data_IF_455728417702
#
_entry.id   IF_455728417702
#
_cell.length_a   1.000
_cell.length_b   1.000
_cell.length_c   1.000
_cell.angle_alpha   90.00
_cell.angle_beta   90.00
_cell.angle_gamma   90.00
#
_symmetry.space_group_name_H-M   'P 1'
#
loop_
_entity.id
_entity.type
_entity.pdbx_description
1 polymer ?
#
# COMPACT_ATOMS: atom_id res chain seq x y z
N UNK A 1 -9.91 -0.62 21.50
CA UNK A 1 -9.90 -0.53 20.06
C UNK A 1 -10.83 -0.72 18.70
N UNK A 2 -10.79 0.64 18.32
CA UNK A 2 -11.59 0.90 17.44
C UNK A 2 -11.95 -0.12 16.26
N UNK A 3 -13.51 -0.12 15.87
CA UNK A 3 -13.44 -0.77 14.96
C UNK A 3 -13.61 -0.10 13.77
N UNK A 4 -12.59 -0.24 12.52
CA UNK A 4 -12.88 0.06 11.20
C UNK A 4 -13.80 -0.33 10.23
N UNK A 5 -14.66 0.78 9.86
CA UNK A 5 -15.11 0.00 8.40
C UNK A 5 -13.79 -0.26 7.33
N UNK A 6 -14.63 -1.11 6.50
CA UNK A 6 -13.89 -1.29 5.41
C UNK A 6 -13.25 0.10 4.73
N UNK A 7 -13.90 1.04 4.09
CA UNK A 7 -14.21 1.92 3.51
C UNK A 7 -12.80 3.31 4.14
N UNK A 8 -12.72 2.74 5.72
CA UNK A 8 -11.45 3.55 6.83
C UNK A 8 -10.97 2.74 6.29
N UNK A 9 -10.36 1.76 6.72
CA UNK A 9 -9.21 1.07 6.32
C UNK A 9 -8.30 1.22 4.91
N UNK A 10 -9.47 1.40 3.76
CA UNK A 10 -9.06 1.28 2.62
C UNK A 10 -8.20 3.04 2.15
N UNK A 11 -9.12 4.25 3.39
CA UNK A 11 -8.34 5.56 3.42
C UNK A 11 -7.02 5.37 3.86
N UNK A 12 -6.76 4.68 4.98
CA UNK A 12 -5.77 4.25 5.94
C UNK A 12 -4.34 4.08 5.21
N UNK A 13 -4.88 3.24 4.48
CA UNK A 13 -3.56 2.66 3.97
C UNK A 13 -3.04 3.23 2.84
N UNK A 14 -4.25 3.60 1.82
CA UNK A 14 -3.87 4.93 0.75
C UNK A 14 -3.21 6.03 1.21
N UNK A 15 -3.62 6.79 2.16
CA UNK A 15 -2.74 7.57 3.11
C UNK A 15 -1.47 7.46 3.40
N UNK A 16 -1.04 6.17 3.91
CA UNK A 16 0.23 5.20 4.69
C UNK A 16 1.08 5.28 2.84
N UNK A 17 0.66 4.72 1.99
CA UNK A 17 1.12 4.39 0.56
C UNK A 17 1.68 6.31 0.42
N UNK A 18 0.60 6.91 0.56
CA UNK A 18 1.02 8.34 -0.06
C UNK A 18 2.18 8.87 0.38
N UNK A 19 2.07 8.33 1.88
CA UNK A 19 3.39 9.17 2.71
C UNK A 19 4.74 8.59 2.33
N UNK A 20 4.77 7.21 1.80
CA UNK A 20 5.82 6.20 1.98
C UNK A 20 6.30 7.05 0.51
N UNK A 21 5.55 7.12 -0.25
CA UNK A 21 5.80 7.58 -2.21
C UNK A 21 6.43 8.73 -2.03
N UNK A 22 5.86 9.79 -0.96
CA UNK A 22 6.33 11.42 -0.91
C UNK A 22 7.33 11.49 0.04
N UNK A 23 8.19 10.45 0.72
CA UNK A 23 9.00 10.32 1.47
C UNK A 23 8.98 10.50 2.54
N UNK A 24 7.60 11.03 2.77
CA UNK A 24 7.16 11.59 4.18
C UNK A 24 7.73 10.44 5.67
N UNK A 25 8.95 10.15 5.99
CA UNK A 25 8.92 9.49 6.67
C UNK A 25 8.08 9.47 8.18
N UNK A 26 8.05 10.72 8.93
CA UNK A 26 7.72 10.46 10.22
C UNK A 26 6.11 10.70 9.91
N UNK A 27 5.45 10.87 8.62
CA UNK A 27 4.07 11.02 8.63
C UNK A 27 3.83 9.21 8.57
N UNK A 28 4.88 8.71 7.46
CA UNK A 28 4.12 6.93 7.09
C UNK A 28 4.77 6.33 8.55
N UNK A 29 5.82 6.69 9.16
CA UNK A 29 5.86 6.09 10.94
C UNK A 29 4.56 6.21 11.62
N UNK A 30 4.52 7.12 12.00
CA UNK A 30 2.74 7.66 12.30
C UNK A 30 1.50 7.03 12.21
N UNK A 31 0.94 6.76 10.73
CA UNK A 31 0.39 5.87 10.27
C UNK A 31 0.37 4.45 10.44
N UNK A 32 1.54 4.36 10.32
CA UNK A 32 2.09 2.74 10.13
C UNK A 32 1.82 2.47 12.04
N UNK A 33 2.64 2.78 13.07
CA UNK A 33 2.16 2.72 14.32
C UNK A 33 1.00 2.81 14.91
N UNK A 34 0.14 4.01 14.32
CA UNK A 34 -1.43 3.93 14.79
C UNK A 34 -1.94 3.05 14.13
N UNK A 35 -1.85 2.72 13.04
CA UNK A 35 -2.76 1.64 12.31
C UNK A 35 -2.30 -0.03 12.88
N UNK A 36 -1.06 -0.11 13.64
CA UNK A 36 -0.84 -1.55 14.50
C UNK A 36 -1.17 -1.32 15.93
N UNK A 37 -0.77 -0.23 16.45
CA UNK A 37 -1.10 -0.10 18.15
C UNK A 37 -2.28 0.33 18.55
N UNK A 38 -2.77 1.43 17.97
CA UNK A 38 -4.23 2.46 18.39
C UNK A 38 -4.94 1.28 17.88
N UNK A 39 -5.23 0.97 16.07
CA UNK A 39 -6.53 0.64 15.54
C UNK A 39 -6.65 -0.81 16.12
N UNK A 40 -4.77 -1.46 15.97
CA UNK A 40 -5.10 -3.00 16.48
C UNK A 40 -5.03 -4.18 15.47
N UNK A 41 -4.58 -3.29 14.27
CA UNK A 41 -4.40 -3.94 12.77
C UNK A 41 -3.24 -4.89 12.89
N UNK A 42 -3.67 -6.61 12.77
CA UNK A 42 -3.19 -7.09 12.87
C UNK A 42 -1.88 -7.11 11.67
N UNK A 43 -0.67 -7.27 12.19
CA UNK A 43 0.42 -6.48 11.01
C UNK A 43 0.56 -8.09 9.55
N UNK A 44 0.02 -9.30 10.15
CA UNK A 44 -0.32 -9.73 8.73
C UNK A 44 -1.27 -9.19 8.08
N UNK A 45 -2.06 -8.84 9.05
CA UNK A 45 -3.81 -8.16 7.73
C UNK A 45 -3.34 -6.91 7.09
N UNK A 46 -2.41 -5.93 7.57
CA UNK A 46 -2.24 -4.92 7.02
C UNK A 46 -1.25 -4.96 5.63
N UNK A 47 -0.27 -5.78 6.16
CA UNK A 47 0.20 -6.28 5.13
C UNK A 47 -0.07 -6.61 3.81
N UNK A 48 -1.21 -7.65 3.77
CA UNK A 48 -2.13 -7.80 2.86
C UNK A 48 -2.54 -6.62 2.21
N UNK A 49 -3.25 -6.01 3.27
CA UNK A 49 -3.67 -4.98 2.64
C UNK A 49 -2.93 -3.66 1.76
N UNK A 50 -1.67 -3.51 2.27
CA UNK A 50 -0.53 -2.84 1.22
C UNK A 50 -0.55 -3.29 0.43
N UNK A 51 -0.20 -4.75 0.43
CA UNK A 51 0.20 -5.40 -1.28
C UNK A 51 -1.13 -5.38 -1.88
N UNK A 52 -2.15 -5.39 -1.27
CA UNK A 52 -3.37 -5.20 -2.01
C UNK A 52 -3.47 -4.17 -3.29
N UNK A 53 -2.69 -3.07 -2.24
CA UNK A 53 -3.22 -1.57 -2.66
C UNK A 53 -1.97 -1.20 -3.89
N UNK A 54 -0.90 -1.65 -3.37
CA UNK A 54 0.12 -2.01 -4.37
C UNK A 54 0.03 -2.72 -5.94
N UNK A 55 -0.20 -3.67 -5.47
CA UNK A 55 -1.00 -4.52 -6.80
C UNK A 55 -2.06 -3.36 -7.54
N UNK A 56 -3.19 -2.69 -7.02
CA UNK A 56 -3.69 -2.06 -7.58
C UNK A 56 -3.35 -0.95 -8.77
N UNK A 57 -2.01 -0.65 -8.05
CA UNK A 57 -1.02 0.29 -8.98
C UNK A 57 -0.81 0.08 -9.86
N UNK A 58 -0.32 -0.85 -9.30
CA UNK A 58 0.16 -2.26 -10.78
C UNK A 58 -0.58 -2.00 -11.71
N UNK A 59 -1.81 -2.82 -11.87
CA UNK A 59 -2.81 -2.74 -12.58
C UNK A 59 -3.50 -1.65 -13.20
N UNK A 60 -3.80 -0.48 -13.09
CA UNK A 60 -3.93 0.78 -12.88
C UNK A 60 -3.05 1.34 -13.90
N UNK A 61 -1.85 1.41 -13.77
CA UNK A 61 -0.60 1.67 -14.58
C UNK A 61 -0.44 0.62 -15.98
N UNK A 62 -0.64 -0.53 -15.61
CA UNK A 62 -0.67 -0.96 -16.45
C UNK A 62 -1.64 -1.15 -18.17
N UNK A 63 -3.14 -0.85 -17.31
CA UNK A 63 -4.36 -0.57 -18.15
C UNK A 63 -3.98 0.79 -18.88
N UNK A 64 -3.60 1.80 -18.16
CA UNK A 64 -3.37 3.45 -19.03
C UNK A 64 -2.22 2.95 -19.72
N UNK A 65 -1.05 2.23 -19.93
CA UNK A 65 -0.32 1.89 -20.85
C UNK A 65 -0.38 1.22 -22.18
N UNK A 66 -1.65 0.54 -21.72
CA UNK A 66 -2.61 -0.07 -22.76
C UNK A 66 -3.78 0.79 -23.79
N UNK A 67 -3.79 2.10 -23.43
CA UNK A 67 -4.34 3.20 -23.84
C UNK A 67 -5.85 3.13 -23.61
N UNK A 68 -6.02 2.30 -21.93
CA UNK A 68 -7.42 2.08 -21.17
C UNK A 68 -7.98 3.67 -20.46
N UNK A 69 -8.91 4.26 -20.97
CA UNK A 69 -9.46 5.40 -20.71
C UNK A 69 -9.54 5.19 -18.86
N UNK A 70 -9.45 6.02 -18.09
CA UNK A 70 -9.89 6.47 -16.58
C UNK A 70 -11.10 5.75 -15.77
N UNK A 71 -12.68 6.02 -17.07
CA UNK A 71 -13.49 5.55 -16.45
C UNK A 71 -14.00 3.90 -17.03
N UNK A 72 -13.19 3.12 -17.51
CA UNK A 72 -13.06 2.00 -18.24
C UNK A 72 -12.15 1.31 -17.01
N UNK A 73 -10.80 2.19 -16.49
CA UNK A 73 -10.13 1.23 -15.99
C UNK A 73 -11.14 1.13 -14.44
N UNK A 74 -11.99 2.01 -14.13
CA UNK A 74 -12.16 2.20 -12.85
C UNK A 74 -13.39 1.03 -12.86
N UNK A 75 -14.10 0.78 -14.19
CA UNK A 75 -15.06 -0.37 -14.22
C UNK A 75 -14.21 -1.78 -14.17
N UNK A 76 -12.81 -2.15 -14.90
CA UNK A 76 -12.15 -3.51 -14.86
C UNK A 76 -11.76 -4.09 -13.76
N UNK A 77 -11.24 -2.19 -12.95
CA UNK A 77 -10.91 -2.62 -11.30
C UNK A 77 -11.90 -2.96 -10.11
N UNK A 78 -12.91 -2.43 -10.65
CA UNK A 78 -14.19 -2.13 -9.53
C UNK A 78 -13.89 -1.10 -8.52
N UNK A 79 -13.34 0.06 -9.12
CA UNK A 79 -13.20 1.22 -8.54
C UNK A 79 -14.10 2.03 -8.47
N UNK A 80 -14.31 2.90 -8.04
CA UNK A 80 -15.45 4.41 -7.89
C UNK A 80 -14.91 4.89 -8.14
N UNK A 81 -15.45 5.62 -9.17
CA UNK A 81 -15.04 7.07 -10.18
C UNK A 81 -13.99 8.15 -9.38
N UNK A 82 -15.04 8.35 -8.10
CA UNK A 82 -14.55 9.61 -7.25
C UNK A 82 -12.97 9.05 -6.70
N UNK A 83 -12.88 7.61 -6.61
CA UNK A 83 -11.01 7.39 -6.12
C UNK A 83 -10.30 7.21 -7.34
N UNK A 84 -10.26 7.70 -8.31
CA UNK A 84 -9.74 7.30 -9.15
C UNK A 84 -8.79 8.40 -9.47
N UNK A 85 -9.14 9.88 -9.46
CA UNK A 85 -8.22 10.68 -9.40
C UNK A 85 -6.94 10.70 -8.58
N UNK A 86 -7.42 10.16 -7.23
CA UNK A 86 -5.94 9.74 -6.18
C UNK A 86 -5.27 8.74 -6.76
N UNK A 87 -5.99 7.78 -6.95
CA UNK A 87 -5.11 6.46 -7.25
C UNK A 87 -4.52 7.07 -8.73
N UNK A 88 -4.87 7.16 -9.77
CA UNK A 88 -3.77 7.90 -10.73
C UNK A 88 -2.91 8.86 -10.55
N UNK A 89 -3.12 9.84 -9.54
CA UNK A 89 -2.28 10.78 -9.07
C UNK A 89 -0.90 10.00 -8.37
N UNK A 90 -1.08 8.87 -7.87
CA UNK A 90 -0.40 8.32 -6.76
C UNK A 90 -0.14 7.03 -7.39
N UNK A 91 -0.50 6.54 -8.60
CA UNK A 91 0.37 5.59 -9.52
C UNK A 91 1.37 6.26 -10.29
N UNK A 92 1.46 7.84 -10.73
CA UNK A 92 2.43 7.74 -11.56
C UNK A 92 3.25 8.78 -11.21
N UNK A 93 3.29 8.46 -9.63
CA UNK A 93 4.25 9.28 -9.00
C UNK A 93 5.15 8.04 -8.92
N UNK A 94 4.91 6.99 -9.54
CA UNK A 94 5.62 5.47 -9.11
C UNK A 94 5.74 5.05 -10.67
N UNK A 95 7.55 4.85 -11.17
CA UNK A 95 7.50 3.92 -12.35
C UNK A 95 6.83 2.59 -12.11
N UNK A 96 6.82 1.25 -12.95
CA UNK A 96 6.36 0.13 -12.77
C UNK A 96 7.59 -0.69 -11.78
N UNK A 97 9.02 -0.24 -12.04
CA UNK A 97 10.49 -0.82 -11.65
C UNK A 97 9.81 -0.99 -9.82
N UNK A 98 9.50 0.29 -10.17
CA UNK A 98 9.43 0.74 -8.50
C UNK A 98 8.22 -0.20 -7.61
N UNK A 99 6.94 0.18 -8.19
CA UNK A 99 6.03 -0.59 -7.70
C UNK A 99 6.36 -1.79 -7.60
N UNK A 100 7.13 -2.56 -8.66
CA UNK A 100 7.27 -3.74 -8.67
C UNK A 100 8.08 -4.56 -7.39
N UNK A 101 9.38 -3.39 -7.39
CA UNK A 101 10.12 -3.78 -6.39
C UNK A 101 9.58 -3.62 -4.67
N UNK A 102 8.50 -2.78 -4.64
CA UNK A 102 8.04 -2.43 -3.42
C UNK A 102 7.10 -3.69 -3.13
N UNK A 103 6.44 -4.85 -4.18
CA UNK A 103 5.62 -5.98 -4.28
C UNK A 103 6.61 -6.85 -3.40
N UNK A 104 8.01 -6.90 -4.15
CA UNK A 104 8.84 -8.53 -3.75
C UNK A 104 9.69 -7.87 -2.41
N UNK A 105 9.75 -6.23 -1.80
CA UNK A 105 9.70 -6.27 -0.66
C UNK A 105 8.39 -6.66 0.24
N UNK A 106 7.43 -6.62 0.16
CA UNK A 106 6.11 -6.68 0.68
C UNK A 106 6.21 -8.39 1.11
N UNK A 107 6.37 -9.31 -0.16
CA UNK A 107 6.27 -10.36 -0.19
C UNK A 107 7.42 -10.76 0.50
N UNK A 108 8.53 -9.81 0.46
CA UNK A 108 9.89 -10.56 1.74
C UNK A 108 9.59 -10.72 2.97
N UNK A 109 8.51 -10.10 3.11
CA UNK A 109 8.29 -9.57 4.58
C UNK A 109 7.39 -10.25 5.35
N UNK A 110 6.31 -10.79 4.20
CA UNK A 110 5.36 -11.88 4.69
C UNK A 110 5.94 -12.64 5.30
N UNK A 111 7.43 -13.59 4.13
CA UNK A 111 8.02 -14.79 4.41
C UNK A 111 8.33 -14.49 5.98
N UNK A 112 9.66 -13.65 6.21
CA UNK A 112 9.66 -13.23 7.18
C UNK A 112 9.21 -13.55 8.50
N UNK A 113 7.58 -13.31 8.84
CA UNK A 113 6.93 -12.94 9.25
C UNK A 113 7.00 -14.66 9.81
N UNK A 114 6.05 -15.46 8.58
CA UNK A 114 5.72 -16.75 8.58
C UNK A 114 6.48 -17.48 8.60
N UNK A 115 8.27 -17.67 8.57
CA UNK A 115 8.81 -18.60 8.54
C UNK A 115 9.48 -17.96 10.22
N UNK A 116 9.56 -17.25 10.59
CA UNK A 116 9.63 -16.80 12.06
C UNK A 116 11.60 -16.32 12.25
N UNK A 117 11.87 -15.62 11.12
CA UNK A 117 13.05 -15.05 10.46
C UNK A 117 13.22 -13.53 11.38
N UNK A 118 11.98 -12.77 11.31
CA UNK A 118 11.41 -11.12 12.02
C UNK A 118 10.23 -11.59 12.59
N UNK A 119 10.16 -10.69 14.11
CA UNK A 119 8.89 -10.41 14.47
C UNK A 119 8.48 -9.69 13.44
N UNK A 120 6.84 -10.16 13.52
CA UNK A 120 5.51 -8.85 13.36
C UNK A 120 6.06 -7.77 12.80
N UNK A 121 6.62 -6.85 13.99
CA UNK A 121 6.92 -5.44 14.23
C UNK A 121 7.86 -5.75 13.73
N UNK A 122 9.43 -6.17 14.23
CA UNK A 122 10.78 -6.10 12.90
C UNK A 122 10.34 -6.06 11.88
N UNK A 123 9.74 -6.89 11.34
CA UNK A 123 9.48 -7.08 9.49
C UNK A 123 8.80 -5.59 9.10
N UNK A 124 7.67 -5.50 9.95
CA UNK A 124 6.89 -3.85 9.16
C UNK A 124 8.06 -2.84 9.49
N UNK A 125 9.21 -2.64 9.97
CA UNK A 125 10.16 -1.08 10.45
C UNK A 125 10.34 -1.48 9.49
N UNK A 126 11.05 -2.38 9.26
CA UNK A 126 11.93 -3.29 7.57
C UNK A 126 11.40 -2.27 6.51
N UNK A 127 10.30 -3.01 6.67
CA UNK A 127 9.26 -3.05 5.18
C UNK A 127 9.24 -1.45 4.82
N UNK A 128 8.67 -0.73 5.57
CA UNK A 128 8.62 0.74 6.11
C UNK A 128 10.09 1.37 6.00
N UNK A 129 10.50 1.06 6.60
CA UNK A 129 12.54 1.75 5.66
C UNK A 129 12.61 1.88 4.54
N UNK A 130 12.48 0.46 4.11
CA UNK A 130 12.71 0.04 2.39
C UNK A 130 11.77 0.57 1.33
N UNK A 131 10.53 0.64 1.81
CA UNK A 131 9.57 1.11 0.80
C UNK A 131 9.87 2.80 0.85
N UNK A 132 10.87 3.20 1.64
CA UNK A 132 10.83 5.01 1.80
C UNK A 132 12.41 5.38 0.71
N UNK A 133 13.21 3.67 0.82
CA UNK A 133 14.66 4.32 0.34
C UNK A 133 14.17 4.22 -1.41
N UNK A 134 13.15 3.84 -1.50
CA UNK A 134 13.15 3.81 -3.05
C UNK A 134 12.95 5.20 -4.22
#
# INVERSE_FOLDING_TARGET
>A
VRKLTPATRAASVFELVDAMGSGNGPVAGRLMTHALDVDGEPPLRLLGMIARHYRQLIQLKALQAKGVRTPEIARTLGIFEWKMTGLVNQANRHSFARLQQAMERILAADESIKTGRMTDREAMDVLLAELMQS
#
